data_IF_822746937431
#
_entry.id   IF_822746937431
#
_cell.length_a   1.000
_cell.length_b   1.000
_cell.length_c   1.000
_cell.angle_alpha   90.00
_cell.angle_beta   90.00
_cell.angle_gamma   90.00
#
_symmetry.space_group_name_H-M   'P 1'
#
loop_
_entity.id
_entity.type
_entity.pdbx_description
1 polymer ?
#
# COMPACT_ATOMS: atom_id res chain seq x y z
N UNK A 1 -12.60 -31.17 26.66
CA UNK A 1 -11.72 -30.92 26.22
C UNK A 1 -12.14 -29.27 25.31
N UNK A 2 -11.73 -28.53 25.51
CA UNK A 2 -12.13 -27.47 25.18
C UNK A 2 -10.71 -26.98 23.70
N UNK A 3 -11.21 -27.34 23.02
CA UNK A 3 -10.00 -27.13 21.85
C UNK A 3 -9.53 -25.96 21.37
N UNK A 4 -8.41 -25.53 21.41
CA UNK A 4 -7.92 -24.25 21.55
C UNK A 4 -7.85 -24.29 19.85
N UNK A 5 -8.54 -23.60 19.88
CA UNK A 5 -8.84 -23.13 18.23
C UNK A 5 -7.62 -22.19 17.98
N UNK A 6 -6.39 -22.76 17.80
CA UNK A 6 -5.36 -22.25 16.82
C UNK A 6 -5.87 -21.19 15.84
N UNK A 7 -5.51 -19.83 16.74
CA UNK A 7 -5.40 -18.74 15.79
C UNK A 7 -4.25 -19.14 14.31
N UNK A 8 -5.16 -19.05 13.23
CA UNK A 8 -4.08 -18.84 11.78
C UNK A 8 -3.89 -17.64 12.38
N UNK A 9 -2.41 -17.31 12.28
CA UNK A 9 -1.66 -16.03 11.62
C UNK A 9 -2.03 -15.73 10.74
N UNK A 10 -2.10 -14.39 10.25
CA UNK A 10 -2.28 -13.84 8.91
C UNK A 10 -1.24 -14.23 8.49
N UNK A 11 -1.62 -14.51 6.95
CA UNK A 11 -1.05 -15.08 5.72
C UNK A 11 -0.85 -14.43 4.63
N UNK A 12 0.76 -14.07 4.46
CA UNK A 12 1.35 -12.92 3.39
C UNK A 12 1.47 -11.42 3.68
N UNK A 13 1.14 -11.33 5.05
CA UNK A 13 1.97 -9.89 5.51
C UNK A 13 3.04 -9.49 5.65
N UNK A 14 3.49 -8.47 5.34
CA UNK A 14 4.78 -7.78 5.11
C UNK A 14 4.10 -6.63 6.20
N UNK A 15 5.95 -6.40 7.01
CA UNK A 15 4.94 -5.15 7.89
C UNK A 15 5.88 -3.97 7.16
N UNK A 16 5.12 -3.24 7.09
CA UNK A 16 5.70 -2.20 6.33
C UNK A 16 6.39 -1.03 7.39
N UNK A 17 5.75 -0.67 7.68
CA UNK A 17 6.22 0.68 9.33
C UNK A 17 5.27 0.19 10.61
N UNK A 18 6.65 1.01 11.24
CA UNK A 18 6.63 1.03 12.85
C UNK A 18 6.81 2.56 13.47
N UNK A 19 5.57 2.85 14.15
CA UNK A 19 5.59 4.27 14.40
C UNK A 19 5.68 4.25 16.14
N UNK A 20 6.73 4.46 16.74
CA UNK A 20 6.87 4.38 18.29
C UNK A 20 5.63 5.57 18.39
N UNK A 21 5.41 5.47 19.52
CA UNK A 21 4.20 6.46 20.53
C UNK A 21 5.20 7.42 21.31
N UNK A 22 5.03 8.51 22.06
CA UNK A 22 5.73 9.42 23.14
C UNK A 22 5.24 8.86 24.19
N UNK A 23 4.16 7.49 24.76
CA UNK A 23 3.79 6.94 25.75
C UNK A 23 4.86 5.74 25.80
N UNK A 24 6.02 5.62 24.92
CA UNK A 24 6.43 4.45 24.48
C UNK A 24 5.84 3.15 23.80
N UNK A 25 4.40 3.16 23.98
CA UNK A 25 3.78 2.17 23.19
C UNK A 25 4.34 2.40 21.77
N UNK A 26 3.96 1.12 20.27
CA UNK A 26 4.03 1.72 19.19
C UNK A 26 2.66 1.04 18.30
N UNK A 27 2.66 1.52 17.02
CA UNK A 27 1.95 1.51 16.28
C UNK A 27 2.48 0.35 15.09
N UNK A 28 2.29 -0.68 14.51
CA UNK A 28 2.81 -1.14 13.40
C UNK A 28 1.79 -1.48 12.75
N UNK A 29 2.02 -1.46 11.42
CA UNK A 29 1.62 -1.20 10.12
C UNK A 29 1.65 -2.21 9.03
N UNK A 30 1.13 -3.70 9.28
CA UNK A 30 1.77 -4.60 7.85
C UNK A 30 0.57 -4.18 6.69
N UNK A 31 0.67 -5.41 5.58
CA UNK A 31 -0.07 -5.03 4.14
C UNK A 31 0.09 -6.74 3.91
N UNK A 32 -1.42 -6.77 3.22
CA UNK A 32 -1.46 -8.34 2.64
C UNK A 32 -0.84 -7.93 1.18
N UNK A 33 0.40 -8.43 0.99
CA UNK A 33 1.25 -8.76 -0.37
C UNK A 33 1.37 -10.52 -0.66
N UNK A 34 1.60 -10.23 -2.17
CA UNK A 34 1.83 -11.26 -2.20
C UNK A 34 1.48 -11.34 -4.13
N UNK A 35 2.96 -11.95 -4.74
CA UNK A 35 2.70 -11.93 -6.17
C UNK A 35 2.11 -13.75 -6.86
N UNK A 36 2.37 -13.51 -8.00
CA UNK A 36 1.64 -14.60 -8.52
C UNK A 36 2.36 -14.85 -9.79
N UNK A 37 3.35 -15.46 -10.11
CA UNK A 37 3.90 -15.63 -11.64
C UNK A 37 2.97 -16.70 -12.55
N UNK A 38 2.21 -16.75 -13.83
CA UNK A 38 1.37 -16.72 -14.79
C UNK A 38 2.26 -17.33 -15.75
N UNK A 39 2.34 -18.48 -16.25
CA UNK A 39 2.61 -18.62 -17.64
C UNK A 39 2.27 -19.22 -18.13
N UNK A 40 1.81 -18.55 -19.67
CA UNK A 40 1.37 -18.46 -20.69
C UNK A 40 2.02 -19.45 -21.64
N UNK A 41 1.54 -20.28 -22.27
CA UNK A 41 1.95 -21.52 -23.18
C UNK A 41 1.13 -21.30 -24.26
N UNK A 42 1.52 -20.13 -25.16
CA UNK A 42 0.85 -19.79 -26.41
C UNK A 42 1.31 -21.04 -27.29
N UNK A 43 0.56 -22.32 -27.57
CA UNK A 43 0.65 -23.06 -28.98
C UNK A 43 0.45 -22.24 -29.76
N UNK A 44 1.72 -22.07 -31.03
CA UNK A 44 1.55 -21.60 -32.24
C UNK A 44 0.98 -22.30 -32.83
N UNK A 45 0.01 -22.38 -33.52
CA UNK A 45 -0.04 -23.07 -34.92
C UNK A 45 0.74 -22.43 -35.94
N UNK A 46 1.26 -23.62 -36.68
CA UNK A 46 2.53 -23.00 -37.40
C UNK A 46 3.59 -22.86 -37.26
N UNK A 47 4.73 -22.88 -36.85
CA UNK A 47 6.15 -23.13 -37.48
C UNK A 47 6.81 -21.89 -37.09
N UNK A 48 7.06 -20.68 -35.87
CA UNK A 48 7.75 -19.95 -35.30
C UNK A 48 7.98 -19.70 -34.21
N UNK A 49 9.16 -20.00 -32.82
CA UNK A 49 9.29 -19.16 -31.94
C UNK A 49 8.17 -19.59 -30.83
N UNK A 50 8.49 -20.82 -29.69
CA UNK A 50 7.87 -20.78 -29.02
C UNK A 50 8.13 -19.67 -27.79
N UNK A 51 7.63 -18.38 -27.88
CA UNK A 51 7.80 -17.25 -26.84
C UNK A 51 6.83 -17.67 -25.71
N UNK A 52 7.56 -18.70 -24.67
CA UNK A 52 7.08 -18.44 -23.35
C UNK A 52 7.05 -17.16 -22.48
N UNK A 53 5.94 -16.33 -22.59
CA UNK A 53 5.84 -15.16 -22.02
C UNK A 53 5.10 -15.13 -20.54
N UNK A 54 5.96 -15.20 -19.37
CA UNK A 54 5.48 -15.35 -17.59
C UNK A 54 5.55 -13.82 -17.64
N UNK A 55 4.15 -13.99 -17.20
CA UNK A 55 3.54 -12.45 -16.38
C UNK A 55 3.64 -12.70 -14.90
N UNK A 56 3.69 -11.75 -14.23
CA UNK A 56 3.79 -11.54 -12.62
C UNK A 56 2.82 -10.43 -12.25
N UNK A 57 2.09 -10.95 -11.36
CA UNK A 57 1.06 -10.27 -10.86
C UNK A 57 1.41 -9.97 -9.21
N UNK A 58 1.32 -8.49 -9.25
CA UNK A 58 0.86 -8.34 -8.19
C UNK A 58 -0.04 -7.84 -7.35
N UNK A 59 -0.20 -8.34 -5.89
CA UNK A 59 -1.82 -7.95 -5.05
C UNK A 59 -0.94 -7.17 -3.95
N UNK A 60 -1.63 -6.31 -4.04
CA UNK A 60 -1.47 -5.48 -2.24
C UNK A 60 -2.55 -5.18 -1.88
N UNK A 61 -3.29 -5.48 -1.11
CA UNK A 61 -4.89 -5.43 -0.31
C UNK A 61 -4.38 -4.58 0.83
N UNK A 62 -5.33 -5.27 2.05
CA UNK A 62 -5.50 -4.69 2.89
C UNK A 62 -4.91 -4.28 4.04
N UNK A 63 -4.56 -3.53 4.53
CA UNK A 63 -3.82 -2.95 5.73
C UNK A 63 -3.68 -3.17 6.98
N UNK A 64 -3.39 -3.56 7.78
CA UNK A 64 -3.37 -3.91 9.03
C UNK A 64 -2.66 -3.06 10.16
N UNK A 65 -3.53 -2.35 11.03
CA UNK A 65 -2.95 -1.46 11.89
C UNK A 65 -3.31 -1.93 13.48
N UNK A 66 -2.19 -1.87 14.01
CA UNK A 66 -2.11 -2.15 15.34
C UNK A 66 -1.39 -1.34 16.81
N UNK A 67 -2.18 -1.01 17.38
CA UNK A 67 -1.33 -0.18 18.66
C UNK A 67 -1.32 -1.13 19.72
N UNK A 68 0.03 -0.88 20.41
CA UNK A 68 0.34 -1.55 21.35
C UNK A 68 0.76 -0.92 22.24
N UNK A 69 0.54 -1.15 23.88
CA UNK A 69 1.25 -0.54 24.98
C UNK A 69 2.46 -0.62 24.98
N UNK A 70 2.86 0.27 26.13
CA UNK A 70 4.53 -0.03 26.70
C UNK A 70 4.53 -1.13 27.28
N UNK A 71 3.59 -1.89 27.77
CA UNK A 71 3.77 -3.13 28.64
C UNK A 71 3.76 -4.49 27.36
N UNK A 72 2.92 -4.00 26.09
CA UNK A 72 2.97 -5.45 25.38
C UNK A 72 1.61 -5.68 24.90
N UNK A 73 0.57 -4.66 25.68
CA UNK A 73 -0.98 -5.30 25.74
C UNK A 73 -1.22 -4.47 23.97
N UNK A 74 -1.85 -5.21 23.32
CA UNK A 74 -3.29 -4.69 22.60
C UNK A 74 -3.59 -3.42 22.88
N UNK A 75 -3.67 -2.82 22.71
CA UNK A 75 -4.21 -1.25 22.81
C UNK A 75 -5.84 -1.19 21.82
N UNK A 76 -5.40 -1.30 20.53
CA UNK A 76 -6.56 -1.47 19.33
C UNK A 76 -5.76 -2.06 18.36
N UNK A 77 -6.60 -2.98 17.65
CA UNK A 77 -6.13 -2.90 15.82
C UNK A 77 -7.10 -3.18 15.19
N UNK A 78 -7.11 -2.53 13.41
CA UNK A 78 -8.06 -2.20 12.70
C UNK A 78 -7.60 -3.19 11.39
N UNK A 79 -9.06 -3.23 10.45
CA UNK A 79 -8.51 -3.64 8.81
C UNK A 79 -8.70 -2.47 7.97
N UNK A 80 -7.89 -2.29 7.40
CA UNK A 80 -7.80 -0.90 6.63
C UNK A 80 -8.48 -1.19 5.08
N UNK A 81 -9.77 -1.50 4.52
CA UNK A 81 -9.44 -2.20 3.17
C UNK A 81 -9.31 -1.25 2.56
N UNK A 82 -8.50 -2.25 1.74
CA UNK A 82 -7.63 -1.45 0.47
C UNK A 82 -7.20 -2.35 -1.17
N UNK A 83 -7.46 -2.27 -1.52
CA UNK A 83 -7.26 -3.38 -3.09
C UNK A 83 -6.45 -3.01 -4.41
N UNK A 84 -5.44 -3.47 -4.19
CA UNK A 84 -4.81 -3.20 -5.68
C UNK A 84 -4.13 -4.10 -6.57
N UNK A 85 -4.15 -4.16 -7.63
CA UNK A 85 -3.58 -5.01 -8.77
C UNK A 85 -2.84 -4.42 -9.81
N UNK A 86 -1.51 -5.22 -9.95
CA UNK A 86 -0.88 -4.23 -11.29
C UNK A 86 -0.35 -6.25 -11.50
N UNK A 87 0.66 -5.91 -12.83
CA UNK A 87 1.24 -6.71 -13.89
C UNK A 87 2.56 -6.19 -14.32
N UNK A 88 3.85 -6.98 -14.02
CA UNK A 88 4.74 -6.88 -14.41
C UNK A 88 5.32 -5.45 -14.15
N UNK A 89 5.31 -5.07 -13.47
CA UNK A 89 5.71 -3.18 -12.63
C UNK A 89 6.63 -3.47 -11.12
N UNK A 90 6.32 -4.71 -10.74
CA UNK A 90 7.45 -4.90 -9.89
C UNK A 90 6.19 -4.26 -8.56
N UNK A 91 5.11 -3.93 -8.71
CA UNK A 91 4.27 -3.25 -8.06
C UNK A 91 4.86 -1.93 -7.65
N UNK A 92 5.21 -1.15 -8.38
CA UNK A 92 6.05 0.20 -8.10
C UNK A 92 4.87 1.25 -7.70
N UNK A 93 3.85 1.22 -7.97
CA UNK A 93 2.40 2.08 -7.91
C UNK A 93 1.80 1.83 -6.64
N UNK A 94 1.96 0.54 -6.11
CA UNK A 94 0.87 0.07 -5.12
C UNK A 94 1.49 -0.06 -3.68
N UNK A 95 0.79 -0.59 -2.68
CA UNK A 95 1.17 -0.02 -1.48
C UNK A 95 0.95 1.52 -0.83
N UNK A 96 1.25 1.35 0.18
CA UNK A 96 0.77 2.86 0.84
C UNK A 96 2.06 3.73 1.55
N UNK A 97 1.93 5.13 1.54
CA UNK A 97 3.07 5.99 2.44
C UNK A 97 2.60 6.47 3.48
N UNK A 98 3.23 6.05 4.41
CA UNK A 98 2.93 6.51 5.75
C UNK A 98 3.26 8.17 6.30
N UNK A 99 2.06 9.37 6.32
CA UNK A 99 2.19 10.46 6.25
C UNK A 99 2.33 10.99 7.60
N UNK A 100 3.04 11.29 8.13
CA UNK A 100 2.73 11.80 9.69
C UNK A 100 2.89 13.36 9.97
N UNK A 101 1.44 13.55 10.59
CA UNK A 101 1.39 15.16 11.71
C UNK A 101 1.30 14.74 12.58
N UNK A 102 1.29 15.72 13.55
CA UNK A 102 1.34 15.74 14.95
C UNK A 102 0.18 15.15 15.41
N UNK A 103 -0.59 15.24 15.09
CA UNK A 103 -2.43 14.80 15.50
C UNK A 103 -2.59 13.63 14.89
N UNK A 104 -2.37 13.43 14.09
CA UNK A 104 -2.83 11.90 13.03
C UNK A 104 -1.76 11.42 12.28
N UNK A 105 -1.95 10.07 11.73
CA UNK A 105 -1.68 8.96 10.44
C UNK A 105 -2.62 9.23 9.45
N UNK A 106 -1.98 9.62 8.38
CA UNK A 106 -2.27 9.42 7.16
C UNK A 106 -1.48 8.27 6.15
N UNK A 107 -2.54 7.28 5.28
CA UNK A 107 -1.82 6.50 4.63
C UNK A 107 -2.59 6.49 3.52
N UNK A 108 -1.72 7.08 2.72
CA UNK A 108 -1.95 7.81 1.10
C UNK A 108 -1.52 6.40 0.05
N UNK A 109 -2.53 5.96 -0.74
CA UNK A 109 -2.18 5.37 -1.64
C UNK A 109 -3.00 5.85 -2.84
N UNK A 110 -2.80 5.09 -4.07
CA UNK A 110 -3.48 4.51 -4.89
C UNK A 110 -4.77 3.99 -5.28
N UNK A 111 -5.67 4.43 -5.25
CA UNK A 111 -7.36 3.40 -5.22
C UNK A 111 -6.83 2.19 -5.92
N UNK A 112 -6.65 2.64 -7.11
CA UNK A 112 -6.16 1.78 -8.57
C UNK A 112 -4.82 1.83 -8.94
N UNK A 113 -4.28 0.76 -9.44
CA UNK A 113 -3.48 0.77 -10.38
C UNK A 113 -3.35 1.09 -11.80
N UNK A 114 -4.61 2.10 -12.10
CA UNK A 114 -4.52 2.20 -13.93
C UNK A 114 -3.51 3.44 -14.13
N UNK A 115 -4.11 3.83 -15.46
CA UNK A 115 -3.30 5.23 -16.21
C UNK A 115 -3.82 6.50 -15.23
N UNK A 116 -4.87 6.00 -14.73
CA UNK A 116 -6.21 7.27 -14.69
C UNK A 116 -6.50 6.65 -13.21
N UNK A 117 -5.99 7.49 -11.98
CA UNK A 117 -6.42 7.02 -10.77
C UNK A 117 -6.92 7.95 -9.33
N UNK A 118 -7.16 7.41 -8.75
CA UNK A 118 -8.07 8.61 -7.75
C UNK A 118 -6.74 8.02 -6.43
N UNK A 119 -6.37 8.75 -6.29
CA UNK A 119 -5.31 8.77 -4.55
C UNK A 119 -6.50 9.02 -3.34
N UNK A 120 -6.64 8.48 -2.82
CA UNK A 120 -7.03 7.84 -1.01
C UNK A 120 -6.11 7.82 -0.38
N UNK A 121 -6.81 8.29 0.85
CA UNK A 121 -5.82 8.19 2.38
C UNK A 121 -6.91 7.53 3.54
N UNK A 122 -6.27 6.73 4.06
CA UNK A 122 -6.61 6.83 5.71
C UNK A 122 -6.40 7.87 6.64
N UNK A 123 -7.18 8.79 7.56
CA UNK A 123 -6.41 9.24 8.42
C UNK A 123 -7.09 8.64 9.55
N UNK A 124 -5.58 8.20 10.33
CA UNK A 124 -5.62 7.47 11.71
C UNK A 124 -5.54 8.53 12.70
N UNK A 125 -6.46 8.44 13.70
CA UNK A 125 -6.48 8.86 14.85
C UNK A 125 -5.98 7.98 16.23
N UNK A 126 -5.13 8.19 17.11
CA UNK A 126 -4.43 8.16 17.97
C UNK A 126 -5.59 6.76 19.26
N UNK A 127 -6.97 7.14 18.86
CA UNK A 127 -7.61 6.24 19.92
C UNK A 127 -8.19 5.13 18.48
N UNK A 128 -7.65 4.82 17.01
CA UNK A 128 -7.86 3.88 16.72
C UNK A 128 -8.99 4.07 15.28
N UNK A 129 -9.53 5.52 15.71
CA UNK A 129 -10.63 5.79 14.82
C UNK A 129 -9.76 6.39 13.71
N UNK A 130 -10.35 5.88 12.54
CA UNK A 130 -10.16 6.35 11.12
C UNK A 130 -11.27 6.45 10.03
N UNK A 131 -10.99 7.19 9.04
CA UNK A 131 -11.79 7.88 8.02
C UNK A 131 -10.84 7.70 6.69
N UNK A 132 -12.09 7.26 5.52
CA UNK A 132 -11.71 7.04 4.26
C UNK A 132 -11.85 8.10 3.62
N UNK A 133 -10.85 8.76 3.00
CA UNK A 133 -11.00 10.35 1.91
C UNK A 133 -10.25 10.17 0.82
N UNK A 134 -10.94 10.64 0.14
CA UNK A 134 -10.27 10.99 -1.13
C UNK A 134 -9.78 11.99 -1.92
N UNK A 135 -8.31 12.03 -2.11
CA UNK A 135 -7.63 13.31 -2.00
C UNK A 135 -7.27 13.99 -3.01
N UNK A 136 -7.44 13.24 -4.12
CA UNK A 136 -7.30 13.90 -5.72
C UNK A 136 -7.06 13.26 -6.56
N UNK A 137 -7.41 13.26 -8.22
CA UNK A 137 -7.74 12.20 -9.30
C UNK A 137 -6.28 12.76 -10.20
N UNK A 138 -5.73 12.06 -10.32
CA UNK A 138 -4.63 12.26 -11.79
C UNK A 138 -4.87 11.76 -12.97
N UNK A 139 -6.30 11.70 -13.33
CA UNK A 139 -6.87 11.90 -15.03
C UNK A 139 -6.30 12.49 -15.52
N UNK A 140 -6.87 13.87 -15.19
CA UNK A 140 -6.25 15.42 -16.04
C UNK A 140 -4.54 15.74 -15.87
N UNK A 141 -3.74 15.12 -14.88
CA UNK A 141 -2.31 15.41 -14.33
C UNK A 141 -1.39 14.41 -14.89
N UNK A 142 -2.24 13.89 -15.97
CA UNK A 142 -1.02 12.26 -16.65
C UNK A 142 -0.14 11.75 -15.63
N UNK A 143 -0.09 11.68 -14.47
CA UNK A 143 0.89 11.62 -13.67
C UNK A 143 0.28 10.00 -13.30
N UNK A 144 1.37 9.21 -12.84
CA UNK A 144 1.53 7.65 -12.17
C UNK A 144 2.04 8.02 -10.90
N UNK A 145 1.24 7.97 -9.37
CA UNK A 145 2.43 7.89 -8.78
C UNK A 145 3.02 7.09 -7.89
N UNK A 146 3.65 6.94 -7.55
CA UNK A 146 4.92 5.49 -7.16
C UNK A 146 5.06 6.46 -5.36
N UNK A 147 3.91 5.80 -4.82
CA UNK A 147 3.70 6.13 -3.09
C UNK A 147 4.82 5.34 -1.94
N UNK A 148 5.37 4.60 -2.44
CA UNK A 148 6.63 3.41 -2.16
C UNK A 148 7.46 4.24 -1.92
N UNK A 149 8.00 5.09 -2.89
CA UNK A 149 9.21 5.72 -3.34
C UNK A 149 8.80 7.46 -2.78
N UNK A 150 7.47 7.87 -1.95
CA UNK A 150 7.53 9.13 -1.71
C UNK A 150 8.44 9.71 -0.79
N UNK A 151 8.31 10.88 -0.40
CA UNK A 151 8.81 11.22 1.03
C UNK A 151 8.60 12.61 1.78
N UNK A 152 8.37 12.36 2.47
CA UNK A 152 7.90 13.55 3.68
C UNK A 152 9.05 15.00 3.78
N UNK A 153 8.25 15.93 3.43
CA UNK A 153 9.48 17.06 3.57
C UNK A 153 8.92 18.04 4.28
N UNK A 154 7.67 18.03 5.02
CA UNK A 154 6.95 19.32 5.98
C UNK A 154 6.04 18.35 6.63
N UNK A 155 5.21 18.79 7.86
CA UNK A 155 4.08 17.96 8.08
C UNK A 155 2.54 18.27 7.33
N UNK A 156 2.84 19.22 6.24
CA UNK A 156 1.95 19.15 5.36
C UNK A 156 2.58 19.03 3.96
N UNK A 157 3.72 18.44 3.43
CA UNK A 157 4.16 18.14 2.44
C UNK A 157 4.96 17.20 2.19
N UNK A 158 4.49 16.49 0.84
CA UNK A 158 5.32 14.91 0.52
C UNK A 158 5.72 15.34 -0.72
N UNK A 159 6.63 15.33 -1.59
CA UNK A 159 7.38 14.81 -2.92
C UNK A 159 6.79 13.11 -3.63
N UNK A 160 6.31 13.22 -4.53
CA UNK A 160 5.89 11.72 -4.88
C UNK A 160 6.69 12.07 -5.85
N UNK A 161 7.36 10.41 -6.70
CA UNK A 161 7.72 9.99 -7.94
C UNK A 161 6.60 9.44 -8.75
N UNK A 162 6.71 10.33 -10.10
CA UNK A 162 5.48 9.86 -11.26
C UNK A 162 6.55 9.01 -12.00
N UNK A 163 6.29 8.34 -12.54
CA UNK A 163 6.58 7.56 -13.69
C UNK A 163 5.65 7.37 -14.82
N UNK A 164 5.73 8.01 -16.09
CA UNK A 164 4.88 7.35 -17.15
C UNK A 164 5.77 7.28 -18.15
N UNK A 165 5.23 6.52 -19.11
CA UNK A 165 6.17 6.06 -20.55
C UNK A 165 7.46 6.49 -20.43
N UNK A 166 8.27 6.39 -19.31
CA UNK A 166 10.21 6.31 -19.32
C UNK A 166 10.28 7.60 -19.19
N UNK A 167 9.13 8.57 -18.36
CA UNK A 167 9.36 9.61 -18.37
C UNK A 167 9.22 9.85 -16.87
N UNK A 168 10.21 10.32 -15.99
CA UNK A 168 10.20 10.77 -14.63
C UNK A 168 10.13 11.98 -13.89
N UNK A 169 9.23 12.14 -13.43
CA UNK A 169 8.55 13.52 -12.75
C UNK A 169 8.51 13.86 -11.01
N UNK A 170 8.55 14.57 -10.69
CA UNK A 170 8.47 14.64 -9.10
C UNK A 170 6.51 15.47 -8.97
N UNK A 171 6.43 15.02 -8.33
CA UNK A 171 4.87 15.65 -7.49
C UNK A 171 5.19 16.08 -6.51
N UNK A 172 4.97 17.67 -6.34
CA UNK A 172 4.48 17.85 -4.72
C UNK A 172 3.44 18.03 -4.24
N UNK A 173 2.92 17.48 -3.16
CA UNK A 173 1.56 17.21 -2.72
C UNK A 173 1.32 18.03 -1.34
N UNK A 174 0.44 18.96 -1.28
CA UNK A 174 0.11 19.44 -0.10
C UNK A 174 -1.04 18.96 0.69
N UNK A 175 -1.45 18.57 1.52
CA UNK A 175 -2.66 18.25 2.57
C UNK A 175 -2.47 18.98 3.58
#
# INVERSE_FOLDING_TARGET
>A
GKEIRQNRGLVEIGINNIVLRKDGGMLIFGEENRNSTRFSTNVPRMGFDNVSRNTIDYYYNDIFAISVHPDGEEHWKKVLYKKQYSQDDDGAYSSFFLFKTPSNLRLIFNDEIKFENTVSEYLIKGTGDNERHSLLSTELLKLRLRFRDAIQISGDKMVVPSERRGQLRVAKIIL
#
